data_IF_375928780853
#
_entry.id   IF_375928780853
#
_cell.length_a   1.000
_cell.length_b   1.000
_cell.length_c   1.000
_cell.angle_alpha   90.00
_cell.angle_beta   90.00
_cell.angle_gamma   90.00
#
_symmetry.space_group_name_H-M   'P 1'
#
loop_
_entity.id
_entity.type
_entity.pdbx_description
1 polymer ?
#
# COMPACT_ATOMS: atom_id res chain seq x y z
N UNK A 1 -28.42 -40.74 2.84
CA UNK A 1 -27.00 -39.95 4.01
C UNK A 1 -26.00 -40.00 3.17
N UNK A 2 -25.64 -41.17 2.19
CA UNK A 2 -24.50 -40.77 1.79
C UNK A 2 -24.19 -39.71 0.60
N UNK A 3 -25.43 -38.82 0.04
CA UNK A 3 -25.61 -38.13 -1.16
C UNK A 3 -25.57 -36.70 0.16
N UNK A 4 -26.04 -36.55 1.17
CA UNK A 4 -25.91 -35.83 1.67
C UNK A 4 -23.89 -35.08 2.14
N UNK A 5 -23.44 -36.41 2.64
CA UNK A 5 -22.11 -35.97 3.23
C UNK A 5 -21.32 -35.56 1.39
N UNK A 6 -21.45 -36.22 0.81
CA UNK A 6 -20.86 -36.18 -0.74
C UNK A 6 -20.98 -34.44 -0.89
N UNK A 7 -21.96 -33.74 -1.14
CA UNK A 7 -22.78 -32.61 -0.71
C UNK A 7 -21.84 -31.19 0.05
N UNK A 8 -21.74 -31.76 1.36
CA UNK A 8 -21.41 -30.75 2.58
C UNK A 8 -19.34 -31.38 1.84
N UNK A 9 -19.34 -32.33 1.84
CA UNK A 9 -18.01 -32.40 1.26
C UNK A 9 -17.31 -31.50 0.45
N UNK A 10 -18.01 -31.79 -0.56
CA UNK A 10 -17.97 -30.69 -2.22
C UNK A 10 -17.72 -29.49 -1.65
N UNK A 11 -19.35 -28.91 -0.88
CA UNK A 11 -19.14 -27.97 -0.37
C UNK A 11 -17.83 -26.98 0.39
N UNK A 12 -17.44 -27.84 1.31
CA UNK A 12 -16.05 -27.55 1.85
C UNK A 12 -14.52 -27.60 1.21
N UNK A 13 -14.71 -28.14 0.28
CA UNK A 13 -13.30 -28.13 -1.09
C UNK A 13 -13.93 -26.73 -1.69
N UNK A 14 -15.25 -26.68 -2.05
CA UNK A 14 -15.17 -25.11 -3.14
C UNK A 14 -14.97 -23.94 -2.33
N UNK A 15 -15.26 -24.02 -0.82
CA UNK A 15 -14.87 -23.55 0.10
C UNK A 15 -13.57 -22.90 0.21
N UNK A 16 -13.05 -24.36 0.75
CA UNK A 16 -11.59 -23.99 0.58
C UNK A 16 -10.51 -23.20 -0.82
N UNK A 17 -11.24 -24.35 -1.45
CA UNK A 17 -10.61 -23.31 -2.95
C UNK A 17 -10.70 -22.33 -2.94
N UNK A 18 -11.74 -21.78 -2.89
CA UNK A 18 -12.08 -20.32 -2.91
C UNK A 18 -11.38 -19.13 -2.08
N UNK A 19 -11.26 -19.84 -1.19
CA UNK A 19 -10.42 -19.20 0.64
C UNK A 19 -9.08 -19.30 0.06
N UNK A 20 -8.25 -20.41 -0.65
CA UNK A 20 -7.06 -19.98 -1.19
C UNK A 20 -6.66 -19.69 -2.21
N UNK A 21 -7.20 -19.45 -3.18
CA UNK A 21 -7.45 -18.89 -4.28
C UNK A 21 -7.71 -17.32 -3.78
N UNK A 22 -8.55 -16.86 -3.17
CA UNK A 22 -8.43 -15.77 -2.53
C UNK A 22 -7.30 -15.14 -1.75
N UNK A 23 -6.86 -15.88 -0.81
CA UNK A 23 -5.45 -15.92 0.26
C UNK A 23 -4.24 -15.74 -1.01
N UNK A 24 -4.05 -16.83 -1.81
CA UNK A 24 -3.03 -16.50 -3.28
C UNK A 24 -3.04 -15.53 -3.80
N UNK A 25 -4.21 -14.69 -3.88
CA UNK A 25 -4.34 -13.40 -4.87
C UNK A 25 -3.74 -12.24 -4.46
N UNK A 26 -3.98 -12.56 -2.94
CA UNK A 26 -3.90 -11.26 -1.86
C UNK A 26 -2.36 -11.18 -1.64
N UNK A 27 -1.76 -12.51 -1.81
CA UNK A 27 -0.07 -12.35 -1.30
C UNK A 27 0.59 -11.97 -2.81
N UNK A 28 0.04 -11.81 -3.61
CA UNK A 28 0.68 -11.71 -4.98
C UNK A 28 0.63 -10.08 -4.68
N UNK A 29 1.68 -8.88 -5.20
CA UNK A 29 2.02 -7.71 -4.98
C UNK A 29 1.79 -7.52 -6.38
N UNK A 30 0.19 -7.69 -7.33
CA UNK A 30 -0.12 -7.35 -8.56
C UNK A 30 -0.51 -6.08 -8.89
N UNK A 31 -0.77 -4.79 -8.07
CA UNK A 31 -0.65 -3.51 -8.34
C UNK A 31 0.69 -3.08 -8.64
N UNK A 32 0.22 -1.99 -10.44
CA UNK A 32 1.32 -1.42 -11.15
C UNK A 32 1.40 -0.18 -10.07
N UNK A 33 3.18 0.40 -10.10
CA UNK A 33 3.05 2.12 -9.34
C UNK A 33 1.98 2.79 -9.74
N UNK A 34 0.89 3.10 -10.53
CA UNK A 34 0.33 3.99 -11.31
C UNK A 34 -1.15 3.33 -10.65
N UNK A 35 -1.64 2.08 -10.11
CA UNK A 35 -2.59 1.93 -9.03
C UNK A 35 -2.33 2.11 -8.17
N UNK A 36 -1.31 1.87 -7.45
CA UNK A 36 -0.86 2.14 -5.94
C UNK A 36 -1.34 3.57 -5.68
N UNK A 37 -1.12 4.64 -6.81
CA UNK A 37 -0.85 5.96 -7.04
C UNK A 37 -2.40 6.08 -6.85
N UNK A 38 -3.17 5.68 -7.60
CA UNK A 38 -4.51 5.71 -7.39
C UNK A 38 -5.15 5.38 -6.58
N UNK A 39 -4.77 4.22 -5.89
CA UNK A 39 -5.58 3.91 -4.40
C UNK A 39 -5.02 4.73 -3.08
N UNK A 40 -3.74 5.63 -3.19
CA UNK A 40 -3.41 6.57 -2.41
C UNK A 40 -4.27 7.42 -2.44
N UNK A 41 -4.62 8.03 -3.56
CA UNK A 41 -5.43 8.92 -3.80
C UNK A 41 -6.60 8.82 -3.37
N UNK A 42 -7.58 7.90 -3.47
CA UNK A 42 -8.68 7.52 -3.35
C UNK A 42 -9.21 7.44 -1.65
N UNK A 43 -7.61 6.95 -1.25
CA UNK A 43 -7.58 7.18 0.36
C UNK A 43 -7.55 8.14 0.73
N UNK A 44 -6.36 9.37 0.28
CA UNK A 44 -6.80 10.74 0.77
C UNK A 44 -7.99 11.32 0.96
N UNK A 45 -8.81 11.39 -0.44
CA UNK A 45 -10.09 11.32 -0.53
C UNK A 45 -10.84 11.24 0.46
N UNK A 46 -11.41 10.04 0.43
CA UNK A 46 -12.10 9.52 1.67
C UNK A 46 -11.48 10.25 2.38
N UNK A 47 -10.46 9.95 3.60
CA UNK A 47 -9.86 10.65 4.76
C UNK A 47 -10.41 12.18 4.75
N UNK A 48 -10.41 13.34 3.58
CA UNK A 48 -10.90 14.30 3.90
C UNK A 48 -12.62 14.42 4.16
N UNK A 49 -13.53 13.36 2.83
CA UNK A 49 -14.29 13.38 3.35
C UNK A 49 -15.13 13.26 4.33
N UNK A 50 -14.37 12.14 5.29
CA UNK A 50 -14.60 11.87 6.23
C UNK A 50 -14.74 12.62 7.85
N UNK A 51 -13.62 13.33 7.73
CA UNK A 51 -13.07 14.89 8.21
C UNK A 51 -14.49 15.86 7.86
N UNK A 52 -15.32 15.90 7.09
CA UNK A 52 -15.96 17.41 6.29
C UNK A 52 -15.11 17.70 5.99
N UNK A 53 -13.77 18.20 5.19
CA UNK A 53 -13.00 18.78 4.55
C UNK A 53 -13.09 19.10 3.10
N UNK A 54 -13.33 20.42 2.82
CA UNK A 54 -13.25 20.85 1.48
C UNK A 54 -12.49 20.59 0.67
N UNK A 55 -11.93 20.66 -0.35
CA UNK A 55 -10.40 20.78 -1.18
C UNK A 55 -10.10 21.81 -0.86
N UNK A 56 -11.12 22.99 -0.35
CA UNK A 56 -10.15 24.57 0.04
C UNK A 56 -10.13 24.23 1.50
N UNK A 57 -10.54 23.78 2.28
CA UNK A 57 -10.11 23.28 3.81
C UNK A 57 -9.17 22.85 3.76
N UNK A 58 -8.64 21.60 2.62
CA UNK A 58 -7.75 20.60 3.01
C UNK A 58 -6.11 21.70 1.86
N UNK A 59 -6.39 22.82 1.63
CA UNK A 59 -5.35 23.67 0.79
C UNK A 59 -5.00 24.05 1.66
N UNK A 60 -5.87 25.10 2.15
CA UNK A 60 -5.68 25.84 3.89
C UNK A 60 -4.62 24.91 4.50
N UNK A 61 -4.90 23.81 5.09
CA UNK A 61 -4.57 23.29 5.92
C UNK A 61 -2.92 22.81 5.66
N UNK A 62 -3.02 22.41 3.96
CA UNK A 62 -1.84 21.63 4.19
C UNK A 62 -0.57 22.61 3.47
N UNK A 63 -1.03 23.96 2.95
CA UNK A 63 -0.37 24.51 1.75
C UNK A 63 -0.32 24.19 0.77
N UNK A 64 -1.29 23.22 0.10
CA UNK A 64 -1.06 23.00 -1.45
C UNK A 64 -2.15 23.49 -2.08
N UNK A 65 -1.66 23.62 -3.37
CA UNK A 65 -2.81 24.85 -4.13
C UNK A 65 -4.30 23.54 -4.30
N UNK A 66 -5.39 24.30 -4.66
CA UNK A 66 -6.75 23.64 -4.91
C UNK A 66 -6.41 22.79 -6.30
N UNK A 67 -5.90 23.07 -7.38
CA UNK A 67 -5.58 22.60 -8.03
C UNK A 67 -4.95 21.41 -8.06
N UNK A 68 -3.90 21.44 -7.19
CA UNK A 68 -2.98 20.39 -7.24
C UNK A 68 -3.46 19.42 -7.07
N UNK A 69 -4.42 19.35 -5.27
CA UNK A 69 -5.46 18.15 -4.68
C UNK A 69 -6.58 17.94 -5.50
N UNK A 70 -7.22 18.85 -6.68
CA UNK A 70 -8.23 18.56 -7.48
C UNK A 70 -7.59 17.18 -8.79
N UNK A 71 -6.18 17.54 -8.91
CA UNK A 71 -5.66 16.97 -10.31
C UNK A 71 -5.40 15.59 -10.02
N UNK A 72 -4.34 15.54 -8.31
CA UNK A 72 -4.12 14.68 -7.80
C UNK A 72 -5.54 13.50 -7.56
N UNK A 73 -6.92 14.06 -6.99
CA UNK A 73 -7.96 12.91 -7.02
C UNK A 73 -8.60 13.01 -8.38
N UNK A 74 -8.45 13.71 -9.19
CA UNK A 74 -9.13 12.84 -10.55
C UNK A 74 -7.44 12.53 -11.18
N UNK A 75 -6.61 12.53 -11.39
CA UNK A 75 -5.49 11.78 -12.25
C UNK A 75 -3.91 11.13 -11.67
N UNK A 76 -4.32 10.65 -10.39
CA UNK A 76 -3.33 10.27 -9.18
C UNK A 76 -2.40 10.76 -9.69
N UNK A 77 -1.60 12.25 -10.11
CA UNK A 77 -0.31 11.91 -10.08
C UNK A 77 -0.45 13.59 -9.07
N UNK A 78 0.79 13.16 -8.80
CA UNK A 78 1.58 14.70 -7.31
C UNK A 78 2.89 14.57 -6.88
N UNK A 79 3.11 15.46 -6.77
CA UNK A 79 4.98 15.68 -6.17
C UNK A 79 4.74 14.90 -4.77
N UNK A 80 6.07 14.45 -4.44
CA UNK A 80 5.81 13.33 -3.23
C UNK A 80 5.97 14.42 -2.22
N UNK A 81 6.28 15.47 -2.14
CA UNK A 81 6.45 17.10 -1.54
C UNK A 81 5.13 16.92 -0.85
N UNK A 82 3.81 17.65 -2.02
CA UNK A 82 3.02 17.62 -1.71
C UNK A 82 2.09 16.73 -1.20
N UNK A 83 2.05 15.65 -1.40
CA UNK A 83 1.79 14.28 -1.00
C UNK A 83 1.85 14.02 0.99
N UNK A 84 3.03 14.51 1.19
CA UNK A 84 3.73 14.59 2.25
C UNK A 84 2.77 15.33 3.20
N UNK A 85 2.66 17.28 2.22
CA UNK A 85 2.19 18.10 2.88
C UNK A 85 0.47 17.56 3.38
N UNK A 86 0.41 16.94 2.44
CA UNK A 86 -1.62 16.49 2.46
C UNK A 86 -1.58 15.39 3.50
N UNK A 87 -1.12 14.30 3.97
CA UNK A 87 -0.49 13.44 4.48
C UNK A 87 -0.93 13.93 6.11
N UNK A 88 0.53 14.95 6.17
CA UNK A 88 0.30 15.42 7.95
C UNK A 88 -0.71 16.43 8.09
N UNK A 89 -1.53 16.99 7.07
CA UNK A 89 -2.67 17.65 7.15
C UNK A 89 -3.94 16.67 7.85
N UNK A 90 -3.92 15.50 7.30
CA UNK A 90 -4.61 14.89 7.40
C UNK A 90 -3.94 13.80 8.66
N UNK A 91 -3.04 13.82 9.34
CA UNK A 91 -2.58 13.33 10.80
C UNK A 91 -1.89 12.02 10.16
N UNK A 92 -1.53 11.92 9.55
CA UNK A 92 -0.78 10.64 8.78
C UNK A 92 0.74 10.78 9.18
N UNK A 93 1.44 11.88 9.60
CA UNK A 93 2.53 12.09 9.92
C UNK A 93 3.75 11.07 10.44
N UNK A 94 2.67 10.21 11.38
CA UNK A 94 3.80 8.65 11.66
C UNK A 94 3.95 7.81 11.17
N UNK A 95 2.41 7.35 10.56
CA UNK A 95 2.86 6.53 8.98
C UNK A 95 3.87 6.42 7.85
N UNK A 96 3.59 7.86 7.44
CA UNK A 96 4.67 8.64 6.52
C UNK A 96 6.37 8.49 7.18
N UNK A 97 6.48 8.77 8.77
CA UNK A 97 8.11 8.28 9.15
C UNK A 97 8.27 6.93 8.90
N UNK A 98 7.13 6.24 9.03
CA UNK A 98 7.17 4.81 9.51
C UNK A 98 7.64 4.10 8.01
N UNK A 99 6.95 4.68 6.91
CA UNK A 99 7.21 4.00 5.44
C UNK A 99 8.73 3.97 5.23
N UNK A 100 9.05 3.01 4.64
CA UNK A 100 10.02 2.14 4.59
C UNK A 100 11.38 1.97 5.82
N UNK A 101 10.67 2.36 6.66
CA UNK A 101 11.66 2.60 8.55
C UNK A 101 12.17 1.24 8.55
N UNK A 102 11.52 0.08 8.49
CA UNK A 102 11.80 -1.51 8.93
C UNK A 102 12.16 -2.10 7.35
N UNK A 103 12.78 -3.33 7.96
CA UNK A 103 13.56 -3.86 6.56
C UNK A 103 12.52 -4.93 6.14
N UNK A 104 11.61 -5.31 4.53
CA UNK A 104 11.15 -6.22 4.52
C UNK A 104 12.14 -7.17 3.99
N UNK A 105 11.89 -8.73 4.49
CA UNK A 105 12.78 -9.91 3.96
C UNK A 105 11.81 -10.89 4.21
N UNK A 106 11.94 -12.07 3.20
CA UNK A 106 11.10 -12.76 3.05
C UNK A 106 11.74 -14.47 3.22
N UNK A 107 13.50 -14.36 3.43
CA UNK A 107 14.00 -15.48 3.82
C UNK A 107 15.21 -14.83 5.05
N UNK A 108 15.56 -16.40 5.55
CA UNK A 108 16.63 -15.97 6.66
C UNK A 108 18.52 -15.43 5.99
N UNK A 109 18.21 -15.69 4.74
CA UNK A 109 19.60 -15.15 3.82
C UNK A 109 19.75 -13.56 3.38
N UNK A 110 18.18 -13.10 3.16
CA UNK A 110 17.98 -11.81 2.99
C UNK A 110 18.35 -11.16 4.60
N UNK A 111 17.57 -11.40 5.55
CA UNK A 111 17.67 -11.00 6.65
C UNK A 111 19.40 -11.27 7.16
N UNK A 112 19.71 -11.94 6.88
CA UNK A 112 21.44 -11.77 7.09
C UNK A 112 22.05 -10.46 6.13
N UNK A 113 21.78 -10.82 5.07
CA UNK A 113 22.32 -9.72 4.40
C UNK A 113 22.08 -8.10 5.01
N UNK A 114 20.83 -8.06 4.89
CA UNK A 114 20.43 -6.63 5.50
C UNK A 114 21.01 -6.19 6.87
N UNK A 115 21.55 -7.21 7.66
CA UNK A 115 22.27 -7.62 8.89
C UNK A 115 23.56 -6.84 8.56
N UNK A 116 24.07 -7.57 7.61
CA UNK A 116 25.72 -7.00 7.10
C UNK A 116 25.83 -6.11 6.98
N UNK A 117 24.70 -5.64 5.65
CA UNK A 117 24.89 -4.15 5.05
C UNK A 117 24.22 -2.97 5.96
N UNK A 118 24.02 -3.35 7.38
CA UNK A 118 23.42 -2.26 8.40
C UNK A 118 24.47 -0.37 8.37
N UNK A 119 25.47 -0.86 7.99
CA UNK A 119 26.65 0.17 8.11
C UNK A 119 27.00 0.64 6.89
N UNK A 120 26.82 -0.58 5.80
CA UNK A 120 27.18 0.29 4.10
C UNK A 120 26.63 1.41 4.08
N UNK A 121 27.64 2.47 3.30
CA UNK A 121 27.36 3.45 2.74
C UNK A 121 27.02 3.55 1.36
N UNK A 122 26.81 2.55 0.24
CA UNK A 122 26.86 2.53 -1.00
C UNK A 122 26.71 0.99 -1.15
N UNK A 123 26.25 0.76 -2.07
CA UNK A 123 25.49 -0.01 -3.26
C UNK A 123 26.40 -0.86 -3.88
N UNK A 124 26.32 -2.31 -4.24
CA UNK A 124 26.93 -2.96 -5.39
C UNK A 124 25.82 -2.58 -6.11
N UNK A 125 26.61 -3.12 -7.82
CA UNK A 125 25.90 -3.11 -8.65
C UNK A 125 25.41 -4.63 -9.04
N UNK A 126 25.10 -5.34 -7.37
CA UNK A 126 24.81 -7.08 -7.97
C UNK A 126 23.36 -6.35 -7.61
N UNK A 127 22.63 -6.92 -8.75
CA UNK A 127 21.00 -7.35 -8.31
C UNK A 127 20.89 -8.77 -7.65
N UNK A 128 20.22 -8.67 -6.48
CA UNK A 128 19.83 -9.53 -5.87
C UNK A 128 18.58 -10.15 -6.57
N UNK A 129 18.53 -11.30 -6.97
CA UNK A 129 17.44 -12.20 -7.79
C UNK A 129 16.63 -12.60 -6.62
N UNK A 130 15.62 -11.79 -6.83
CA UNK A 130 14.19 -12.76 -5.84
C UNK A 130 14.08 -13.28 -6.53
N UNK A 131 14.86 -14.52 -6.10
CA UNK A 131 14.19 -16.05 -6.57
C UNK A 131 12.81 -16.44 -6.12
#
# INVERSE_FOLDING_TARGET
>A
MQVILLYVLYAILAFYRYYYISYMLYTFDIETPDELCAILAANAKRRRLERNLSRKALSLMSGVPISTITKWEQHHTISLQAFVAIAKALDYSEDIKKLLSTPQYSTMEELETINRNKTRKRGTNEICQRS
#
